data_IF_566766991995
#
_entry.id   IF_566766991995
#
_cell.length_a   1.000
_cell.length_b   1.000
_cell.length_c   1.000
_cell.angle_alpha   90.00
_cell.angle_beta   90.00
_cell.angle_gamma   90.00
#
_symmetry.space_group_name_H-M   'P 1'
#
loop_
_entity.id
_entity.type
_entity.pdbx_description
1 polymer ?
#
# COMPACT_ATOMS: atom_id res chain seq x y z
N UNK A 1 13.27 24.14 7.07
CA UNK A 1 14.66 23.01 7.11
C UNK A 1 15.79 24.31 6.90
N UNK A 2 17.28 24.25 7.70
CA UNK A 2 18.20 24.89 7.38
C UNK A 2 18.86 24.31 5.81
N UNK A 3 18.61 23.03 5.66
CA UNK A 3 19.34 22.44 4.27
C UNK A 3 18.77 22.59 3.30
N UNK A 4 17.45 22.90 3.02
CA UNK A 4 16.98 23.30 1.59
C UNK A 4 15.65 23.94 1.85
N UNK A 5 15.60 24.73 2.47
CA UNK A 5 14.20 25.33 2.53
C UNK A 5 13.36 25.54 1.57
N UNK A 6 13.98 25.55 -0.32
CA UNK A 6 13.17 25.34 -1.16
C UNK A 6 12.58 24.60 -1.77
N UNK A 7 13.27 23.00 -1.68
CA UNK A 7 12.78 21.95 -1.78
C UNK A 7 11.64 21.61 -1.95
N UNK A 8 10.64 21.28 -2.88
CA UNK A 8 9.42 21.05 -3.14
C UNK A 8 8.28 19.58 -2.31
N UNK A 9 8.55 19.63 -1.04
CA UNK A 9 8.56 18.23 -0.56
C UNK A 9 7.33 17.90 -0.87
N UNK A 10 6.31 18.48 -1.37
CA UNK A 10 4.99 17.82 -1.56
C UNK A 10 4.72 17.08 -2.83
N UNK A 11 5.63 17.84 -3.76
CA UNK A 11 5.42 16.91 -5.12
C UNK A 11 6.77 16.37 -5.37
N UNK A 12 7.98 16.21 -4.93
CA UNK A 12 9.51 15.62 -5.48
C UNK A 12 9.75 15.02 -4.18
N UNK A 13 9.32 14.62 -2.71
CA UNK A 13 9.68 14.17 -1.90
C UNK A 13 9.26 12.70 -1.66
N UNK A 14 9.96 11.73 -2.36
CA UNK A 14 9.02 10.05 -2.23
C UNK A 14 9.68 9.26 -0.85
N UNK A 15 8.63 9.06 -0.11
CA UNK A 15 8.97 8.28 0.85
C UNK A 15 7.81 7.04 1.04
N UNK A 16 8.35 5.89 1.93
CA UNK A 16 7.20 5.06 2.27
C UNK A 16 6.15 5.80 3.15
N UNK A 17 5.16 5.83 2.66
CA UNK A 17 3.97 6.07 3.40
C UNK A 17 3.21 5.77 4.66
N UNK A 18 3.75 4.58 4.85
CA UNK A 18 3.56 3.69 6.12
C UNK A 18 2.06 3.64 6.09
N UNK A 19 1.61 3.73 7.33
CA UNK A 19 0.16 3.54 7.76
C UNK A 19 -1.01 3.78 6.92
N UNK A 20 -0.75 5.18 6.19
CA UNK A 20 -1.63 5.67 5.63
C UNK A 20 -2.23 4.92 4.00
N UNK A 21 -1.55 4.37 4.08
CA UNK A 21 -1.43 3.34 2.94
C UNK A 21 -2.40 2.25 3.04
N UNK A 22 -2.99 1.75 4.61
CA UNK A 22 -3.87 0.94 5.00
C UNK A 22 -5.02 1.18 4.17
N UNK A 23 -5.26 2.51 4.30
CA UNK A 23 -6.65 3.10 3.51
C UNK A 23 -6.67 1.95 2.46
N UNK A 24 -5.60 2.33 1.45
CA UNK A 24 -5.93 1.41 0.01
C UNK A 24 -5.52 0.25 0.13
N UNK A 25 -5.11 -0.60 1.10
CA UNK A 25 -5.10 -1.79 1.58
C UNK A 25 -6.51 -2.67 1.63
N UNK A 26 -7.25 -1.46 2.51
CA UNK A 26 -8.64 -1.81 2.70
C UNK A 26 -9.46 -1.66 1.70
N UNK A 27 -9.28 -0.73 0.73
CA UNK A 27 -10.15 -0.61 -0.47
C UNK A 27 -10.00 -1.81 -1.62
N UNK A 28 -8.50 -1.77 -1.91
CA UNK A 28 -8.25 -2.74 -2.25
C UNK A 28 -8.50 -4.63 -1.95
N UNK A 29 -8.82 -4.81 -0.49
CA UNK A 29 -9.39 -5.90 0.19
C UNK A 29 -10.99 -5.92 0.18
N UNK A 30 -11.47 -4.71 0.13
CA UNK A 30 -12.73 -5.08 0.27
C UNK A 30 -13.62 -5.37 -1.74
N UNK A 31 -12.68 -4.29 -2.55
CA UNK A 31 -12.81 -4.39 -4.40
C UNK A 31 -12.70 -5.80 -4.27
N UNK A 32 -11.81 -6.44 -4.13
CA UNK A 32 -11.31 -7.87 -4.38
C UNK A 32 -12.24 -9.39 -3.82
N UNK A 33 -12.71 -8.97 -2.88
CA UNK A 33 -13.54 -9.63 -1.99
C UNK A 33 -12.77 -10.44 -1.30
N UNK A 34 -11.89 -10.42 -0.95
CA UNK A 34 -10.84 -10.52 -0.16
C UNK A 34 -11.16 -10.33 1.66
N UNK A 35 -11.75 -8.96 1.73
CA UNK A 35 -11.78 -9.00 2.70
C UNK A 35 -13.53 -8.60 3.12
N UNK A 36 -13.50 -9.11 4.29
CA UNK A 36 -14.93 -9.07 5.01
C UNK A 36 -14.58 -8.26 6.76
N UNK A 37 -15.65 -6.49 6.13
CA UNK A 37 -15.76 -5.87 7.13
C UNK A 37 -15.84 -5.93 8.31
N UNK A 38 -16.93 -7.09 8.73
CA UNK A 38 -17.23 -7.40 9.86
C UNK A 38 -16.49 -8.46 10.47
N UNK A 39 -15.87 -8.86 9.54
CA UNK A 39 -14.71 -10.67 10.53
C UNK A 39 -13.84 -9.64 10.88
N UNK A 40 -13.82 -10.51 12.31
CA UNK A 40 -12.63 -10.07 13.25
C UNK A 40 -11.44 -10.66 12.59
N UNK A 41 -10.34 -10.44 13.17
CA UNK A 41 -9.04 -11.36 13.05
C UNK A 41 -7.94 -10.93 14.60
N UNK A 42 -7.37 -11.79 14.78
CA UNK A 42 -7.26 -11.91 16.07
C UNK A 42 -5.51 -11.55 16.37
N UNK A 43 -5.41 -9.96 16.57
CA UNK A 43 -3.60 -9.71 16.66
C UNK A 43 -3.50 -9.94 18.20
N UNK A 44 -2.43 -10.67 18.18
CA UNK A 44 -1.55 -11.06 19.12
C UNK A 44 -0.55 -10.17 19.50
N UNK A 45 -0.49 -8.91 18.60
CA UNK A 45 0.62 -8.11 18.36
C UNK A 45 1.68 -8.33 17.76
N UNK A 46 1.92 -9.65 16.91
CA UNK A 46 2.67 -10.12 15.46
C UNK A 46 1.93 -11.04 15.05
N UNK A 47 2.16 -11.32 13.60
CA UNK A 47 1.62 -12.25 12.24
C UNK A 47 1.80 -13.69 13.04
N UNK A 48 3.65 -14.08 12.89
CA UNK A 48 3.89 -15.21 13.40
C UNK A 48 4.46 -15.53 13.96
N UNK A 49 5.55 -14.54 14.25
CA UNK A 49 6.78 -14.85 15.64
C UNK A 49 6.75 -13.35 16.12
N UNK A 50 7.28 -13.57 17.25
CA UNK A 50 7.77 -12.09 18.26
C UNK A 50 8.44 -10.84 17.68
N UNK A 51 9.41 -11.73 16.76
CA UNK A 51 10.54 -10.64 15.91
C UNK A 51 9.51 -10.45 15.02
N UNK A 52 9.12 -11.00 14.02
CA UNK A 52 8.79 -10.24 13.06
C UNK A 52 7.24 -9.43 12.66
N UNK A 53 7.09 -9.05 11.50
CA UNK A 53 5.87 -8.45 11.16
C UNK A 53 4.93 -8.16 12.56
N UNK A 54 5.39 -7.09 13.34
CA UNK A 54 4.77 -6.66 15.05
C UNK A 54 4.07 -5.44 14.66
N UNK A 55 2.48 -5.00 15.65
CA UNK A 55 2.09 -4.07 15.83
C UNK A 55 3.06 -3.20 16.46
N UNK A 56 2.59 -1.73 16.13
CA UNK A 56 3.37 -0.78 17.24
C UNK A 56 3.29 -1.04 18.90
N UNK A 57 1.93 -1.68 19.21
CA UNK A 57 1.22 -2.20 20.64
C UNK A 57 2.18 -3.04 21.23
N UNK A 58 2.95 -4.06 20.35
CA UNK A 58 3.17 -4.93 21.11
C UNK A 58 4.69 -4.54 21.04
N UNK A 59 5.54 -3.38 19.71
CA UNK A 59 6.80 -3.16 20.49
C UNK A 59 6.67 -2.12 21.55
N UNK A 60 6.08 -1.96 21.98
CA UNK A 60 5.64 -0.99 23.18
C UNK A 60 5.89 -1.40 24.57
N UNK A 61 4.33 -2.70 24.37
CA UNK A 61 3.35 -3.06 25.87
C UNK A 61 3.59 -4.65 25.67
N UNK A 62 4.71 -5.29 24.76
CA UNK A 62 4.44 -6.90 24.62
C UNK A 62 2.85 -7.25 24.99
N UNK A 63 1.72 -6.54 24.16
CA UNK A 63 0.02 -7.07 24.22
C UNK A 63 -0.16 -6.73 22.52
N UNK A 64 -0.99 -7.76 22.43
CA UNK A 64 -1.64 -7.22 20.70
C UNK A 64 -2.77 -6.39 21.31
N UNK A 65 -3.90 -5.91 19.99
CA UNK A 65 -4.88 -5.49 19.96
C UNK A 65 -6.22 -6.57 20.32
N UNK A 66 -6.13 -7.51 20.30
CA UNK A 66 -7.50 -8.72 20.56
C UNK A 66 -8.19 -8.85 19.33
N UNK A 67 -9.67 -9.42 19.41
CA UNK A 67 -10.16 -9.18 18.03
C UNK A 67 -10.39 -7.93 17.47
N UNK A 68 -10.20 -7.74 16.04
CA UNK A 68 -10.01 -6.14 15.54
C UNK A 68 -10.84 -6.47 14.35
N UNK A 69 -12.05 -5.44 13.67
CA UNK A 69 -12.48 -5.54 12.98
C UNK A 69 -11.66 -4.97 11.83
N UNK A 70 -12.22 -4.09 10.42
CA UNK A 70 -11.51 -3.23 9.71
C UNK A 70 -11.74 -1.92 9.92
N UNK A 71 -12.77 -1.81 10.70
CA UNK A 71 -12.79 -0.26 11.10
C UNK A 71 -11.78 -0.29 12.31
N UNK A 72 -12.13 -1.29 13.37
CA UNK A 72 -10.91 -1.20 14.42
C UNK A 72 -8.97 -1.47 14.28
N UNK A 73 -8.91 -2.08 12.90
CA UNK A 73 -7.71 -1.72 12.56
C UNK A 73 -7.63 -0.57 12.07
N UNK A 74 -8.68 -0.14 11.31
CA UNK A 74 -7.71 1.23 10.99
C UNK A 74 -7.87 2.52 12.25
N UNK A 75 -8.51 2.28 12.69
CA UNK A 75 -8.47 3.66 14.14
C UNK A 75 -7.18 3.06 14.86
N UNK A 76 -6.85 1.86 15.45
CA UNK A 76 -5.86 1.11 16.34
C UNK A 76 -4.30 1.10 15.38
N UNK A 77 -4.65 1.44 13.87
CA UNK A 77 -3.48 1.14 13.14
C UNK A 77 -2.85 -0.46 12.97
N UNK A 78 -3.39 -1.44 13.34
CA UNK A 78 -3.08 -2.64 13.48
C UNK A 78 -2.48 -3.51 12.36
N UNK A 79 -1.28 -3.85 12.21
CA UNK A 79 -0.24 -3.92 11.32
C UNK A 79 -0.36 -5.68 11.09
N UNK A 80 -0.85 -6.14 12.43
CA UNK A 80 -1.31 -8.02 12.01
C UNK A 80 -2.73 -8.23 11.13
N UNK A 81 -3.80 -7.07 11.13
CA UNK A 81 -4.93 -7.10 10.05
C UNK A 81 -4.71 -6.87 8.76
N UNK A 82 -3.59 -5.65 8.73
CA UNK A 82 -2.94 -5.09 7.48
C UNK A 82 -2.27 -6.47 6.58
N UNK A 83 -1.39 -7.16 7.40
CA UNK A 83 -0.93 -8.35 7.32
C UNK A 83 -1.52 -9.33 6.90
N UNK A 84 -2.66 -9.87 7.65
CA UNK A 84 -3.94 -10.92 7.23
C UNK A 84 -4.03 -10.68 5.93
N UNK A 85 -4.82 -9.50 5.98
CA UNK A 85 -5.23 -9.04 4.38
C UNK A 85 -4.44 -9.94 3.05
N UNK A 86 -3.31 -8.68 3.67
CA UNK A 86 -2.51 -8.72 2.25
C UNK A 86 -1.91 -10.33 2.18
N UNK A 87 -1.25 -11.24 3.17
CA UNK A 87 -1.05 -12.36 2.79
C UNK A 87 -2.44 -13.38 2.37
N UNK A 88 -3.67 -12.71 2.34
CA UNK A 88 -5.03 -13.76 1.72
C UNK A 88 -5.11 -12.76 0.24
N UNK A 89 -4.63 -11.67 0.13
CA UNK A 89 -4.84 -10.85 -1.41
C UNK A 89 -3.91 -10.89 -1.87
N UNK A 90 -2.97 -11.59 -1.26
CA UNK A 90 -1.27 -11.48 -2.63
C UNK A 90 -1.22 -9.59 -3.03
N UNK A 91 -0.44 -9.92 -3.92
CA UNK A 91 0.39 -8.63 -4.69
C UNK A 91 -0.59 -8.25 -5.16
N UNK A 92 -1.08 -9.10 -5.90
CA UNK A 92 -1.62 -8.30 -7.64
C UNK A 92 -2.91 -6.91 -7.04
N UNK A 93 -3.66 -7.64 -6.26
CA UNK A 93 -5.08 -6.94 -6.18
C UNK A 93 -4.46 -5.23 -5.37
N UNK A 94 -3.48 -5.29 -5.04
CA UNK A 94 -2.96 -3.94 -3.98
C UNK A 94 -2.08 -3.56 -5.00
N UNK A 95 -1.37 -4.10 -5.78
CA UNK A 95 -0.44 -3.21 -7.05
C UNK A 95 -1.28 -2.64 -8.14
N UNK A 96 -2.66 -3.22 -8.20
CA UNK A 96 -3.58 -2.55 -9.49
C UNK A 96 -4.56 -1.96 -8.75
N UNK A 97 -4.95 -1.43 -7.16
CA UNK A 97 -5.01 -0.55 -6.69
C UNK A 97 -4.36 0.85 -6.34
N UNK A 98 -3.24 0.46 -6.38
CA UNK A 98 -2.02 1.11 -6.43
C UNK A 98 -2.02 2.18 -7.94
N UNK A 99 -1.93 1.70 -8.42
CA UNK A 99 -1.86 1.84 -9.96
C UNK A 99 -2.92 2.68 -10.33
N UNK A 100 -4.42 2.08 -10.08
CA UNK A 100 -5.40 2.68 -10.46
C UNK A 100 -5.79 4.69 -9.83
N UNK A 101 -5.34 4.57 -8.49
CA UNK A 101 -5.11 5.22 -7.48
C UNK A 101 -4.25 6.63 -7.71
N UNK A 102 -3.33 6.19 -8.86
CA UNK A 102 -1.93 7.27 -9.34
C UNK A 102 -0.71 6.66 -9.06
N UNK A 103 -0.25 5.91 -8.01
CA UNK A 103 0.63 5.73 -7.24
C UNK A 103 1.93 4.91 -8.30
N UNK A 104 3.01 5.55 -8.25
CA UNK A 104 4.19 5.12 -8.99
C UNK A 104 4.20 6.09 -10.16
N UNK A 105 3.19 7.00 -10.48
CA UNK A 105 3.56 7.80 -11.62
C UNK A 105 3.43 9.51 -11.12
N UNK A 106 3.38 10.53 -12.20
CA UNK A 106 3.19 11.92 -10.84
C UNK A 106 1.53 11.61 -11.48
N UNK A 107 1.16 12.91 -10.48
CA UNK A 107 0.08 13.53 -11.13
C UNK A 107 -1.05 14.08 -11.82
N UNK A 108 0.11 14.73 -12.54
CA UNK A 108 0.19 15.79 -13.36
C UNK A 108 -0.07 17.19 -12.89
N UNK A 109 -0.48 17.66 -11.97
CA UNK A 109 0.07 18.66 -11.35
C UNK A 109 1.02 19.67 -12.21
N UNK A 110 0.41 21.08 -12.76
CA UNK A 110 1.17 22.21 -13.32
C UNK A 110 2.48 22.66 -12.34
N UNK A 111 3.41 21.95 -12.19
CA UNK A 111 4.24 22.14 -10.94
C UNK A 111 5.55 21.30 -11.26
N UNK A 112 6.60 22.28 -11.61
CA UNK A 112 8.03 21.65 -11.74
C UNK A 112 8.57 20.57 -11.03
N UNK A 113 9.28 19.67 -11.61
CA UNK A 113 10.14 18.45 -10.82
C UNK A 113 8.99 17.78 -9.84
N UNK A 114 8.08 17.04 -10.46
CA UNK A 114 7.27 15.80 -9.49
C UNK A 114 7.49 14.56 -9.65
N UNK A 115 7.72 14.10 -8.53
CA UNK A 115 8.02 12.53 -8.60
C UNK A 115 7.09 11.92 -8.68
N UNK A 116 6.93 10.78 -9.16
CA UNK A 116 6.16 9.87 -9.83
C UNK A 116 6.30 8.62 -8.51
N UNK A 117 7.53 8.96 -7.68
CA UNK A 117 7.52 7.70 -6.44
C UNK A 117 8.04 6.29 -7.29
N UNK A 118 7.87 5.52 -6.48
CA UNK A 118 8.08 4.19 -6.95
C UNK A 118 6.91 3.23 -6.44
N UNK A 119 6.00 2.32 -7.12
CA UNK A 119 5.67 1.23 -6.88
C UNK A 119 5.47 -0.24 -7.44
N UNK A 120 6.44 -0.80 -6.25
CA UNK A 120 6.79 -1.96 -6.87
C UNK A 120 5.79 -2.74 -7.52
N UNK A 121 6.21 -3.87 -8.28
CA UNK A 121 5.80 -4.77 -8.72
C UNK A 121 6.28 -6.16 -8.81
N UNK A 122 5.77 -7.13 -8.60
CA UNK A 122 5.79 -8.54 -8.81
C UNK A 122 6.66 -8.68 -10.23
N UNK A 123 7.74 -9.61 -11.06
CA UNK A 123 7.78 -9.93 -12.12
C UNK A 123 6.64 -10.73 -12.66
N UNK A 124 6.75 -10.49 -14.23
CA UNK A 124 5.96 -11.20 -15.22
C UNK A 124 5.76 -12.30 -15.04
N UNK A 125 7.01 -13.20 -14.51
CA UNK A 125 6.43 -14.68 -13.87
C UNK A 125 5.96 -15.14 -12.79
N UNK A 126 6.09 -13.79 -11.77
CA UNK A 126 5.34 -14.11 -10.84
C UNK A 126 3.83 -13.79 -10.94
N UNK A 127 3.36 -13.29 -12.16
CA UNK A 127 1.89 -12.76 -12.25
C UNK A 127 0.69 -13.60 -12.34
N UNK A 128 1.49 -14.75 -12.99
CA UNK A 128 0.64 -16.51 -13.98
C UNK A 128 -0.56 -16.77 -12.96
N UNK A 129 -0.47 -16.34 -11.48
CA UNK A 129 -1.20 -16.83 -10.77
C UNK A 129 -2.83 -15.29 -10.38
N UNK A 130 -2.86 -14.28 -11.50
CA UNK A 130 -3.49 -13.06 -11.20
C UNK A 130 -4.84 -13.63 -12.63
N UNK A 131 -4.97 -14.50 -13.13
CA UNK A 131 -5.43 -15.22 -14.66
C UNK A 131 -6.82 -15.00 -14.53
N UNK A 132 -7.30 -14.64 -13.59
CA UNK A 132 -9.10 -14.71 -13.04
C UNK A 132 -9.77 -12.99 -12.69
N UNK A 133 -9.12 -11.99 -12.81
CA UNK A 133 -9.30 -11.10 -13.03
C UNK A 133 -9.16 -10.33 -14.18
N UNK A 134 -10.63 -10.27 -14.99
CA UNK A 134 -10.54 -9.98 -16.54
C UNK A 134 -10.51 -8.53 -16.95
N UNK A 135 -10.47 -8.05 -16.12
CA UNK A 135 -10.16 -6.61 -16.14
C UNK A 135 -8.89 -5.97 -15.92
N UNK A 136 -8.31 -6.82 -15.65
CA UNK A 136 -6.27 -6.23 -15.63
C UNK A 136 -6.01 -5.78 -16.86
N UNK A 137 -6.23 -6.85 -18.15
CA UNK A 137 -5.62 -6.83 -19.21
C UNK A 137 -5.43 -5.46 -20.37
N UNK A 138 -5.89 -4.10 -19.39
CA UNK A 138 -5.35 -2.58 -20.24
C UNK A 138 -4.38 -2.38 -19.20
N UNK A 139 -3.36 -2.65 -18.37
CA UNK A 139 -2.38 -1.62 -17.60
C UNK A 139 -1.29 -1.98 -18.50
N UNK A 140 -1.32 -1.01 -19.41
CA UNK A 140 -0.27 -0.92 -20.42
C UNK A 140 0.89 -1.04 -19.99
N UNK A 141 2.09 -1.64 -20.61
CA UNK A 141 3.49 -1.82 -20.32
C UNK A 141 4.13 -0.55 -20.28
N UNK A 142 4.25 0.29 -19.13
CA UNK A 142 5.50 1.83 -19.10
C UNK A 142 6.31 0.90 -19.35
N UNK A 143 6.94 1.55 -20.59
CA UNK A 143 8.41 0.92 -20.79
C UNK A 143 9.46 2.08 -20.31
N UNK A 144 9.71 1.36 -18.86
CA UNK A 144 11.33 1.81 -18.11
C UNK A 144 11.80 0.95 -17.04
N UNK A 145 13.20 0.53 -17.74
CA UNK A 145 13.98 -0.05 -16.95
C UNK A 145 14.15 -1.70 -16.61
N UNK A 146 14.82 -2.03 -17.72
CA UNK A 146 15.55 -3.35 -17.85
C UNK A 146 16.55 -3.64 -16.79
N UNK A 147 16.52 -3.25 -15.82
CA UNK A 147 17.16 -3.04 -14.44
C UNK A 147 16.73 -4.06 -13.96
N UNK A 148 17.47 -5.78 -13.85
CA UNK A 148 16.68 -6.80 -13.14
C UNK A 148 16.03 -6.39 -12.03
N UNK A 149 15.04 -7.13 -12.26
CA UNK A 149 13.81 -7.23 -11.79
C UNK A 149 14.16 -8.05 -10.36
N UNK A 150 14.05 -7.60 -9.20
CA UNK A 150 14.21 -8.13 -8.05
C UNK A 150 13.40 -9.19 -7.68
N UNK A 151 13.84 -10.48 -7.09
CA UNK A 151 12.64 -11.52 -6.95
C UNK A 151 11.42 -10.98 -5.96
N UNK A 152 10.26 -11.31 -6.24
CA UNK A 152 9.13 -11.03 -5.27
C UNK A 152 9.22 -11.84 -4.30
N UNK A 153 9.03 -11.52 -2.56
CA UNK A 153 9.13 -12.71 -1.68
C UNK A 153 8.04 -11.92 -0.94
N UNK A 154 7.36 -13.27 -0.11
CA UNK A 154 6.21 -13.00 0.73
C UNK A 154 6.02 -11.91 1.57
N UNK A 155 7.27 -11.23 2.18
CA UNK A 155 7.87 -10.34 2.87
C UNK A 155 7.55 -9.22 2.30
N UNK A 156 7.19 -8.77 0.98
CA UNK A 156 7.46 -7.91 0.27
C UNK A 156 5.90 -7.41 0.20
N UNK A 157 4.97 -8.31 -0.12
CA UNK A 157 3.75 -8.26 -0.27
C UNK A 157 3.24 -7.62 0.88
N UNK A 158 3.62 -8.16 2.72
CA UNK A 158 3.35 -8.13 3.93
C UNK A 158 4.15 -6.76 4.03
N UNK A 159 4.69 -5.92 3.50
CA UNK A 159 5.40 -4.86 3.56
C UNK A 159 4.77 -3.94 3.18
N UNK A 160 4.41 -4.46 1.79
CA UNK A 160 3.58 -3.30 0.78
C UNK A 160 1.88 -3.26 1.83
N UNK A 161 1.45 -4.29 1.63
CA UNK A 161 0.29 -4.14 2.44
C UNK A 161 -0.14 -2.76 3.90
N UNK A 162 1.08 -2.21 4.43
CA UNK A 162 1.39 -1.67 5.75
C UNK A 162 1.76 -0.14 5.14
N UNK A 163 2.33 0.04 3.43
CA UNK A 163 2.62 1.00 3.20
C UNK A 163 4.57 0.96 3.43
N UNK A 164 4.69 0.15 3.58
CA UNK A 164 6.91 0.12 3.39
C UNK A 164 7.00 -0.83 2.59
N UNK A 165 8.06 -1.67 3.06
CA UNK A 165 9.08 -2.49 1.67
C UNK A 165 9.67 -1.50 0.76
N UNK A 166 9.64 -1.37 -0.71
CA UNK A 166 10.19 -0.90 -1.58
C UNK A 166 8.95 0.37 -2.21
N UNK A 167 7.69 0.60 -1.67
CA UNK A 167 6.68 1.65 -2.10
C UNK A 167 7.67 2.59 -1.78
N UNK A 168 7.27 3.85 -2.63
CA UNK A 168 7.82 5.46 -2.18
C UNK A 168 6.76 5.99 -2.69
N UNK A 169 6.16 6.65 -2.02
CA UNK A 169 5.11 8.21 -2.91
C UNK A 169 5.05 9.63 -2.20
N UNK A 170 4.58 10.30 -2.88
CA UNK A 170 5.01 11.73 -2.89
C UNK A 170 3.91 12.38 -2.05
N UNK A 171 3.47 13.18 -0.80
CA UNK A 171 2.48 13.60 0.22
C UNK A 171 1.23 14.21 -1.14
N UNK A 172 1.80 14.47 -2.21
CA UNK A 172 0.50 14.58 -2.83
C UNK A 172 -0.13 13.69 -3.74
N UNK A 173 0.68 12.53 -3.66
CA UNK A 173 0.04 11.27 -3.81
C UNK A 173 -0.98 10.92 -3.19
N UNK A 174 -0.35 10.80 -1.44
CA UNK A 174 -1.49 11.07 -0.32
C UNK A 174 -2.80 11.54 -0.38
N UNK A 175 -2.68 13.06 -0.42
CA UNK A 175 -3.68 13.41 -0.41
C UNK A 175 -4.64 13.36 -1.45
N UNK A 176 -4.09 12.89 -2.89
CA UNK A 176 -4.83 12.70 -3.96
C UNK A 176 -6.14 11.12 -3.36
N UNK A 177 -4.91 10.27 -2.70
CA UNK A 177 -6.15 8.87 -2.09
C UNK A 177 -7.08 9.63 -1.45
N UNK A 178 -6.49 10.56 -0.54
CA UNK A 178 -7.49 11.24 0.65
C UNK A 178 -8.66 11.78 0.26
N UNK A 179 -8.52 12.66 -1.19
CA UNK A 179 -9.25 13.24 -2.00
C UNK A 179 -10.35 11.95 -2.55
N UNK A 180 -9.87 11.24 -2.81
CA UNK A 180 -10.72 10.06 -3.32
C UNK A 180 -11.31 9.06 -2.56
N UNK A 181 -10.97 8.84 -1.14
CA UNK A 181 -12.05 8.90 -0.15
C UNK A 181 -12.81 9.44 0.24
N UNK A 182 -12.37 10.66 0.10
CA UNK A 182 -13.57 11.88 0.44
C UNK A 182 -14.71 12.31 -0.40
N UNK A 183 -14.59 12.32 -1.49
CA UNK A 183 -15.41 11.91 -3.20
C UNK A 183 -16.12 11.09 -2.53
N UNK A 184 -16.15 9.90 -2.30
CA UNK A 184 -16.89 8.95 -2.61
C UNK A 184 -16.13 7.82 -4.22
N UNK A 185 -14.52 7.66 -4.30
CA UNK A 185 -14.11 7.63 -5.54
C UNK A 185 -13.58 8.18 -6.47
N UNK A 186 -13.91 9.58 -6.54
CA UNK A 186 -13.44 10.50 -7.71
C UNK A 186 -12.20 10.47 -7.64
N UNK A 187 -10.94 10.38 -8.18
CA UNK A 187 -9.90 10.59 -8.20
C UNK A 187 -9.61 11.61 -8.66
N UNK A 188 -9.25 13.06 -8.14
CA UNK A 188 -8.98 13.82 -8.46
C UNK A 188 -7.99 14.57 -9.80
N UNK A 189 -7.50 15.11 -10.64
CA UNK A 189 -6.73 15.24 -11.50
C UNK A 189 -6.23 16.52 -11.36
#
# INVERSE_FOLDING_TARGET
>A
DKRSPMYPRVTSMAVAPGSVYKTLTAIAGLESGTLDPEKPVFCRGYLKTPQRHRCYIYRHYGVGHSDVTLVDALCKSCNVYFYTVGAEMKAGPLVAWSDRLGFGRPTGIDLPYESGGHLPRPSAAQTITLANFEDVASVAESPTDSKQQEPWYDGDTLGLAIGQSRLSVTPLQIARLMAAVATGGDLPT
#
